data_IF_321379671823
#
_entry.id   IF_321379671823
#
_cell.length_a   1.000
_cell.length_b   1.000
_cell.length_c   1.000
_cell.angle_alpha   90.00
_cell.angle_beta   90.00
_cell.angle_gamma   90.00
#
_symmetry.space_group_name_H-M   'P 1'
#
loop_
_entity.id
_entity.type
_entity.pdbx_description
1 polymer ?
#
# COMPACT_ATOMS: atom_id res chain seq x y z
N UNK A 1 40.69 -40.44 46.74
CA UNK A 1 40.42 -38.69 46.59
C UNK A 1 39.82 -38.42 45.40
N UNK A 2 37.99 -38.60 44.94
CA UNK A 2 37.75 -38.27 43.72
C UNK A 2 37.22 -37.01 43.59
N UNK A 3 37.68 -35.96 43.24
CA UNK A 3 36.70 -34.55 43.09
C UNK A 3 35.92 -34.43 41.63
N UNK A 4 34.29 -34.43 42.60
CA UNK A 4 33.32 -33.88 41.86
C UNK A 4 33.49 -32.31 41.36
N UNK A 5 33.63 -31.97 39.83
CA UNK A 5 33.56 -30.80 39.25
C UNK A 5 31.74 -30.41 38.92
N UNK A 6 31.14 -29.87 39.64
CA UNK A 6 30.21 -29.19 39.23
C UNK A 6 29.94 -27.98 38.45
N UNK A 7 29.75 -28.55 36.90
CA UNK A 7 28.79 -27.48 36.18
C UNK A 7 27.53 -26.61 36.49
N UNK A 8 27.87 -25.67 36.73
CA UNK A 8 27.03 -24.70 36.84
C UNK A 8 26.37 -24.33 35.62
N UNK A 9 25.42 -24.51 34.90
CA UNK A 9 25.26 -23.83 33.60
C UNK A 9 23.92 -22.89 33.96
N UNK A 10 24.72 -21.84 33.44
CA UNK A 10 23.69 -20.68 33.62
C UNK A 10 23.08 -20.87 32.24
N UNK A 11 22.14 -20.90 32.88
CA UNK A 11 20.61 -20.14 32.14
C UNK A 11 20.01 -18.98 31.61
N UNK A 12 20.44 -18.51 30.50
CA UNK A 12 20.33 -16.69 30.09
C UNK A 12 18.98 -16.86 29.68
N UNK A 13 18.29 -16.31 30.28
CA UNK A 13 17.61 -16.06 30.01
C UNK A 13 16.92 -15.02 28.24
N UNK A 14 16.44 -16.04 27.56
CA UNK A 14 16.32 -15.12 26.08
C UNK A 14 14.98 -14.55 26.47
N UNK A 15 15.45 -12.97 26.33
CA UNK A 15 14.14 -12.38 26.11
C UNK A 15 14.12 -12.30 24.81
N UNK A 16 12.83 -12.84 24.31
CA UNK A 16 11.87 -12.76 23.28
C UNK A 16 11.56 -10.98 23.33
N UNK A 17 12.30 -10.82 21.76
CA UNK A 17 11.88 -9.53 21.81
C UNK A 17 10.74 -10.18 20.99
N UNK A 18 9.40 -9.06 21.27
CA UNK A 18 8.15 -9.28 21.22
C UNK A 18 8.63 -8.68 19.75
N UNK A 19 8.56 -9.19 18.27
CA UNK A 19 7.89 -8.52 17.22
C UNK A 19 6.83 -7.81 17.46
N UNK A 20 6.98 -6.53 16.75
CA UNK A 20 5.93 -6.19 16.71
C UNK A 20 5.32 -6.29 15.70
N UNK A 21 4.21 -6.60 15.78
CA UNK A 21 3.14 -7.05 14.13
C UNK A 21 2.27 -6.13 13.54
N UNK A 22 3.16 -5.54 12.80
CA UNK A 22 2.65 -4.66 11.84
C UNK A 22 2.08 -5.12 11.21
N UNK A 23 0.40 -4.88 10.79
CA UNK A 23 -0.04 -5.72 9.78
C UNK A 23 -0.45 -3.86 8.57
N UNK A 24 -0.27 -4.56 7.19
CA UNK A 24 -0.70 -3.62 6.16
C UNK A 24 -1.77 -4.39 5.16
N UNK A 25 -2.81 -3.08 5.42
CA UNK A 25 -4.47 -3.24 4.88
C UNK A 25 -4.22 -2.54 3.77
N UNK A 26 -4.42 -2.68 2.72
CA UNK A 26 -4.71 -1.82 1.27
C UNK A 26 -6.37 -1.80 0.99
N UNK A 27 -6.62 -0.93 0.67
CA UNK A 27 -8.28 -0.84 0.45
C UNK A 27 -8.75 -0.03 -0.88
N UNK A 28 -10.05 0.07 -1.64
CA UNK A 28 -10.27 0.99 -2.38
C UNK A 28 -11.69 1.27 -1.84
N UNK A 29 -12.32 2.24 -2.15
CA UNK A 29 -13.43 2.79 -1.81
C UNK A 29 -13.95 4.07 -1.92
N UNK A 30 -14.39 5.14 -1.17
CA UNK A 30 -14.64 6.32 -1.47
C UNK A 30 -14.66 7.27 0.09
N UNK A 31 -14.65 8.55 -0.73
CA UNK A 31 -14.98 9.14 0.00
C UNK A 31 -15.80 10.49 -0.27
N UNK A 32 -17.02 10.83 -0.07
CA UNK A 32 -18.38 11.38 -0.68
C UNK A 32 -18.31 10.57 -1.73
N UNK A 33 -18.66 11.49 -3.20
CA UNK A 33 -18.66 10.80 -4.75
C UNK A 33 -16.76 10.94 -5.03
N UNK A 34 -15.76 10.96 -4.47
CA UNK A 34 -14.59 10.50 -5.04
C UNK A 34 -14.09 8.97 -4.45
N UNK A 35 -13.77 8.63 -5.81
CA UNK A 35 -13.14 7.25 -5.60
C UNK A 35 -11.56 7.77 -4.90
N UNK A 36 -10.99 6.37 -3.93
CA UNK A 36 -9.78 6.65 -2.95
C UNK A 36 -9.47 5.32 -3.08
N UNK A 37 -7.90 5.04 -2.84
CA UNK A 37 -7.22 4.06 -2.56
C UNK A 37 -6.61 4.31 -0.94
N UNK A 38 -6.81 3.47 -0.04
CA UNK A 38 -6.47 3.58 1.39
C UNK A 38 -5.55 2.73 1.73
N UNK A 39 -4.35 3.04 2.21
CA UNK A 39 -3.13 2.08 3.23
C UNK A 39 -3.21 2.68 4.30
N UNK A 40 -3.73 1.20 5.17
CA UNK A 40 -3.82 1.48 6.72
C UNK A 40 -2.46 0.62 7.29
N UNK A 41 -1.73 0.49 8.21
CA UNK A 41 -0.43 0.16 8.72
C UNK A 41 -0.90 0.49 10.27
N UNK A 42 -1.29 -1.48 11.05
CA UNK A 42 -2.09 -1.42 11.69
C UNK A 42 -0.79 -1.98 12.62
N UNK A 43 -0.42 -1.51 13.78
CA UNK A 43 1.00 -1.80 14.73
C UNK A 43 -0.27 -2.48 16.29
N UNK A 44 0.27 -3.35 16.94
CA UNK A 44 -0.05 -3.98 18.36
C UNK A 44 0.16 -2.60 19.31
N UNK A 45 -0.53 -2.01 19.96
CA UNK A 45 -0.13 -1.11 20.92
C UNK A 45 0.39 -2.13 22.53
N UNK A 46 0.77 -1.79 23.61
CA UNK A 46 1.24 -2.34 24.75
C UNK A 46 -0.08 -3.04 25.80
N UNK A 47 -0.90 -1.85 25.06
CA UNK A 47 -2.66 -1.86 26.31
C UNK A 47 -3.09 -2.93 25.56
N UNK A 48 -3.10 -3.40 24.22
CA UNK A 48 -3.85 -4.76 23.23
C UNK A 48 -4.63 -3.71 22.12
N UNK A 49 -4.55 -2.93 22.33
CA UNK A 49 -5.06 -1.53 21.33
C UNK A 49 -4.53 -1.15 20.08
N UNK A 50 -4.61 -0.84 19.09
CA UNK A 50 -4.10 -1.37 17.71
C UNK A 50 -3.89 0.61 17.67
N UNK A 51 -2.68 0.34 17.35
CA UNK A 51 -2.07 2.15 16.39
C UNK A 51 -2.34 1.87 15.60
N UNK A 52 -3.23 3.13 14.63
CA UNK A 52 -3.30 3.09 13.13
C UNK A 52 -1.81 4.47 12.82
N UNK A 53 -1.50 3.64 11.57
CA UNK A 53 -0.63 5.09 10.68
C UNK A 53 -1.45 4.62 9.52
N UNK A 54 -1.55 5.47 8.51
CA UNK A 54 -1.88 5.13 7.19
C UNK A 54 -1.75 6.61 6.05
N UNK A 55 -2.83 6.74 4.58
CA UNK A 55 -2.65 7.41 4.31
C UNK A 55 -3.61 7.00 2.94
N UNK A 56 -4.43 8.13 2.66
CA UNK A 56 -5.37 7.69 1.38
C UNK A 56 -5.02 8.48 0.04
N UNK A 57 -5.15 7.97 -0.75
CA UNK A 57 -5.22 9.30 -2.47
C UNK A 57 -6.39 8.98 -2.66
N UNK A 58 -7.11 9.93 -3.08
CA UNK A 58 -7.98 10.46 -3.47
C UNK A 58 -8.10 10.78 -5.51
N UNK A 59 -8.97 9.68 -6.12
CA UNK A 59 -8.30 9.99 -7.63
C UNK A 59 -9.45 10.09 -8.52
N UNK A 60 -9.31 11.28 -8.91
CA UNK A 60 -7.69 11.25 -10.42
C UNK A 60 -7.00 12.04 -9.51
N UNK A 61 -7.02 12.98 -8.90
CA UNK A 61 -6.39 14.02 -8.59
C UNK A 61 -4.92 13.91 -7.49
N UNK A 62 -5.08 12.87 -7.33
CA UNK A 62 -3.31 12.06 -6.93
C UNK A 62 -3.58 12.59 -5.20
N UNK A 63 -4.10 13.68 -5.04
CA UNK A 63 -4.47 14.61 -3.57
C UNK A 63 -4.40 13.27 -2.20
N UNK A 64 -3.44 13.45 -1.96
CA UNK A 64 -2.85 12.35 -0.50
C UNK A 64 -3.03 12.81 0.75
N UNK A 65 -3.95 12.54 1.71
CA UNK A 65 -4.04 12.51 2.88
C UNK A 65 -3.45 11.57 3.85
N UNK A 66 -2.62 12.05 4.91
CA UNK A 66 -1.96 11.25 5.82
C UNK A 66 -3.33 10.53 7.39
N UNK A 67 -3.20 9.69 7.67
CA UNK A 67 -3.99 9.12 8.78
C UNK A 67 -3.17 8.85 10.12
N UNK A 68 -3.70 9.11 11.51
CA UNK A 68 -3.32 8.57 12.54
C UNK A 68 -4.48 8.72 13.62
N UNK A 69 -4.18 7.10 13.94
CA UNK A 69 -5.24 7.11 15.27
C UNK A 69 -5.22 5.94 15.41
N UNK A 70 -6.30 5.49 16.71
CA UNK A 70 -6.37 4.37 17.18
C UNK A 70 -7.78 3.78 16.88
N UNK A 71 -7.66 2.33 17.36
CA UNK A 71 -8.67 1.40 16.73
C UNK A 71 -8.64 0.68 18.08
N UNK A 72 -10.16 0.72 19.39
CA UNK A 72 -10.23 -0.57 20.02
C UNK A 72 -10.91 -1.75 19.44
N UNK A 73 -10.23 -2.72 20.12
CA UNK A 73 -10.49 -4.03 20.22
C UNK A 73 -12.16 -4.37 20.12
N UNK A 74 -12.59 -3.90 21.95
CA UNK A 74 -13.93 -4.07 22.01
C UNK A 74 -15.12 -3.47 20.89
N UNK A 75 -14.97 -2.15 20.88
CA UNK A 75 -15.79 -1.21 20.45
C UNK A 75 -15.52 -1.26 18.86
N UNK A 76 -14.68 -1.41 18.02
CA UNK A 76 -14.70 -1.22 16.42
C UNK A 76 -14.84 -0.22 16.44
N UNK A 77 -14.91 0.45 17.34
CA UNK A 77 -15.13 2.18 16.60
C UNK A 77 -13.54 2.58 16.35
N UNK A 78 -13.33 3.34 15.22
CA UNK A 78 -12.10 4.09 14.89
C UNK A 78 -12.13 5.47 14.56
N UNK A 79 -11.25 6.11 15.13
CA UNK A 79 -11.22 7.50 14.98
C UNK A 79 -9.42 8.12 14.46
N UNK A 80 -9.73 8.03 13.15
CA UNK A 80 -8.61 8.41 12.50
C UNK A 80 -8.29 10.38 12.00
N UNK A 81 -7.45 10.70 12.60
CA UNK A 81 -7.26 12.27 12.37
C UNK A 81 -6.40 12.43 11.14
N UNK A 82 -6.75 13.32 10.15
CA UNK A 82 -5.92 13.94 9.02
C UNK A 82 -5.25 14.99 8.60
N UNK A 83 -3.86 14.32 8.17
CA UNK A 83 -3.59 15.64 7.43
C UNK A 83 -2.78 16.07 6.40
N UNK A 84 -2.46 17.11 6.02
CA UNK A 84 -1.67 16.74 4.89
C UNK A 84 -0.07 16.54 4.78
N UNK A 85 -0.15 16.22 5.90
CA UNK A 85 1.36 15.84 6.38
C UNK A 85 1.39 15.06 7.10
N UNK A 86 2.34 13.64 7.66
CA UNK A 86 2.38 12.53 8.49
C UNK A 86 2.34 14.10 10.60
N UNK A 87 0.85 13.61 10.56
CA UNK A 87 0.83 14.51 12.04
C UNK A 87 1.38 13.83 13.09
N UNK A 88 2.18 12.94 13.38
CA UNK A 88 3.63 12.38 14.33
C UNK A 88 4.33 14.26 14.16
N UNK A 89 4.18 15.11 13.51
CA UNK A 89 5.23 16.36 13.53
C UNK A 89 4.30 17.10 14.17
N UNK A 90 3.37 16.78 14.98
CA UNK A 90 2.84 17.90 15.78
C UNK A 90 1.92 19.08 15.24
N UNK A 91 1.50 18.68 14.05
CA UNK A 91 0.40 19.75 13.33
C UNK A 91 -0.68 19.48 13.60
N UNK A 92 -1.75 20.49 13.53
CA UNK A 92 -3.29 20.20 13.52
C UNK A 92 -4.16 19.02 12.67
N UNK A 93 -5.12 18.42 12.96
CA UNK A 93 -5.36 17.62 12.37
C UNK A 93 -6.37 18.74 11.51
N UNK A 94 -6.05 18.17 9.26
CA UNK A 94 -7.35 19.71 8.74
C UNK A 94 -8.76 18.76 8.99
N UNK A 95 -8.89 17.46 9.10
CA UNK A 95 -10.54 16.43 9.35
C UNK A 95 -10.38 15.36 10.19
N UNK A 96 -11.63 14.54 10.63
CA UNK A 96 -10.94 13.20 10.84
C UNK A 96 -12.12 12.12 10.19
N UNK A 97 -11.92 11.11 10.40
CA UNK A 97 -12.73 9.84 10.19
C UNK A 97 -12.90 9.29 10.99
N UNK A 98 -14.01 9.05 10.99
CA UNK A 98 -14.97 8.33 12.57
C UNK A 98 -16.00 7.15 11.80
N UNK A 99 -15.24 6.11 12.16
CA UNK A 99 -16.30 5.37 11.83
C UNK A 99 -15.53 3.77 12.20
N UNK A 100 -16.20 2.21 11.66
CA UNK A 100 -15.82 1.39 12.19
C UNK A 100 -15.27 -0.02 10.90
N UNK A 101 -13.91 -0.14 11.65
CA UNK A 101 -13.37 -0.66 10.98
C UNK A 101 -13.20 -2.58 11.53
N UNK A 102 -13.92 -3.15 10.80
CA UNK A 102 -14.29 -4.31 10.67
C UNK A 102 -14.13 -5.59 9.80
N UNK A 103 -13.60 -6.79 9.55
CA UNK A 103 -13.48 -7.62 8.49
C UNK A 103 -13.35 -7.12 6.78
N UNK A 104 -12.00 -6.44 7.01
CA UNK A 104 -11.87 -5.79 6.09
C UNK A 104 -12.74 -4.62 5.24
N UNK A 105 -13.29 -3.94 6.29
CA UNK A 105 -14.15 -2.99 5.72
C UNK A 105 -13.93 -1.72 6.99
N UNK A 106 -13.60 -0.44 6.18
CA UNK A 106 -13.70 1.12 6.70
C UNK A 106 -14.40 1.39 6.67
N UNK A 107 -16.33 1.64 7.30
CA UNK A 107 -16.84 2.60 6.79
C UNK A 107 -17.31 3.60 7.68
N UNK A 108 -17.61 4.72 7.43
CA UNK A 108 -18.18 6.05 8.46
C UNK A 108 -18.31 7.22 8.14
N UNK A 109 -18.38 8.33 8.45
CA UNK A 109 -18.11 9.65 8.16
C UNK A 109 -16.49 10.67 8.19
N UNK A 110 -16.32 11.31 7.64
CA UNK A 110 -15.23 12.29 7.87
C UNK A 110 -15.85 13.88 7.72
N UNK A 111 -15.24 14.00 9.19
CA UNK A 111 -15.97 15.19 9.51
C UNK A 111 -14.68 16.36 9.21
N UNK A 112 -14.96 17.75 8.93
CA UNK A 112 -13.93 18.44 8.09
C UNK A 112 -13.98 19.01 9.37
N UNK A 113 -12.99 20.34 9.55
CA UNK A 113 -12.56 21.30 10.43
C UNK A 113 -13.68 22.16 11.19
N UNK A 114 -13.71 21.87 12.51
CA UNK A 114 -14.72 22.64 13.31
C UNK A 114 -16.18 21.44 13.22
N UNK A 115 -15.92 20.45 12.48
CA UNK A 115 -17.25 19.16 12.12
C UNK A 115 -18.52 19.58 11.39
N UNK A 116 -18.17 20.64 10.58
CA UNK A 116 -18.91 21.70 9.92
C UNK A 116 -19.41 20.35 8.89
N UNK A 117 -17.83 20.12 8.34
CA UNK A 117 -18.10 19.23 6.69
C UNK A 117 -18.78 17.93 6.94
N UNK A 118 -19.06 17.03 6.65
CA UNK A 118 -19.69 15.55 6.91
C UNK A 118 -19.66 15.05 5.02
N UNK A 119 -18.71 14.17 5.21
CA UNK A 119 -18.80 13.20 3.85
C UNK A 119 -18.40 11.57 4.67
N UNK A 120 -19.83 11.00 3.78
CA UNK A 120 -19.82 9.45 3.85
C UNK A 120 -18.27 8.86 3.49
N UNK A 121 -17.71 8.02 4.15
CA UNK A 121 -16.93 6.97 3.06
C UNK A 121 -16.82 5.75 3.69
N UNK A 122 -16.26 4.74 2.51
CA UNK A 122 -16.87 3.49 2.32
C UNK A 122 -15.28 3.04 1.94
N UNK A 123 -14.49 1.59 2.17
CA UNK A 123 -13.46 1.06 2.17
C UNK A 123 -13.46 -0.12 2.45
N UNK A 124 -12.93 -1.39 1.73
CA UNK A 124 -12.94 -2.98 1.56
C UNK A 124 -11.82 -2.93 0.81
N UNK A 125 -10.92 -4.05 1.45
CA UNK A 125 -10.00 -5.29 1.04
C UNK A 125 -10.58 -5.74 -0.42
N UNK A 126 -11.74 -5.59 -0.63
CA UNK A 126 -12.41 -6.58 -2.11
C UNK A 126 -12.09 -5.73 -2.81
N UNK A 127 -11.05 -5.98 -3.47
CA UNK A 127 -10.80 -5.48 -5.02
C UNK A 127 -11.83 -5.88 -5.87
N UNK A 128 -12.20 -5.37 -6.75
CA UNK A 128 -12.92 -5.44 -8.28
C UNK A 128 -12.29 -6.61 -8.86
N UNK A 129 -12.90 -7.94 -9.28
CA UNK A 129 -12.55 -8.89 -10.14
C UNK A 129 -11.79 -8.03 -11.27
N UNK A 130 -10.73 -9.54 -11.71
CA UNK A 130 -9.86 -8.57 -12.94
C UNK A 130 -10.47 -10.51 -13.61
N UNK A 131 -11.05 -11.06 -13.28
CA UNK A 131 -11.13 -12.62 -13.92
C UNK A 131 -10.98 -12.15 -15.60
N UNK A 132 -12.34 -11.03 -15.92
CA UNK A 132 -12.58 -10.88 -17.32
C UNK A 132 -11.63 -9.52 -17.78
N UNK A 133 -10.77 -9.13 -17.20
CA UNK A 133 -10.00 -8.04 -17.28
C UNK A 133 -9.35 -8.46 -18.91
N UNK A 134 -9.47 -7.39 -19.56
CA UNK A 134 -8.54 -7.81 -21.16
C UNK A 134 -8.29 -5.99 -21.62
N UNK A 135 -6.55 -5.82 -21.81
CA UNK A 135 -6.70 -4.81 -22.35
C UNK A 135 -5.17 -4.78 -22.55
N UNK A 136 -4.27 -4.24 -23.43
CA UNK A 136 -3.00 -3.82 -24.39
C UNK A 136 -2.53 -2.26 -23.94
N UNK A 137 -1.70 -2.52 -22.25
CA UNK A 137 -1.67 -1.22 -22.08
C UNK A 137 0.21 -0.88 -22.66
N UNK A 138 0.33 0.52 -22.87
CA UNK A 138 1.37 0.98 -23.38
C UNK A 138 2.04 2.43 -22.62
N UNK A 139 2.30 2.88 -21.52
CA UNK A 139 2.17 3.96 -20.95
C UNK A 139 3.73 4.37 -20.37
N UNK A 140 4.41 5.50 -20.30
CA UNK A 140 5.02 6.08 -19.52
C UNK A 140 4.90 7.17 -18.65
N UNK A 141 6.27 7.13 -17.09
CA UNK A 141 5.65 8.21 -16.37
C UNK A 141 6.82 8.64 -15.33
N UNK A 142 6.88 9.55 -15.15
CA UNK A 142 8.45 9.71 -14.49
C UNK A 142 8.32 11.51 -14.11
N UNK A 143 9.63 11.55 -13.94
CA UNK A 143 9.50 13.31 -13.31
C UNK A 143 11.31 12.90 -13.42
N UNK A 144 11.91 15.03 -13.31
CA UNK A 144 13.34 14.77 -13.26
C UNK A 144 13.94 13.58 -12.77
N UNK A 145 13.80 12.78 -11.67
CA UNK A 145 14.87 11.80 -10.80
C UNK A 145 14.42 10.65 -11.25
N UNK A 146 13.37 10.04 -11.70
CA UNK A 146 12.62 8.71 -12.40
C UNK A 146 11.85 8.91 -13.31
N UNK A 147 12.19 7.89 -14.19
CA UNK A 147 11.50 7.31 -15.61
C UNK A 147 11.33 5.90 -15.59
N UNK A 148 9.68 6.05 -15.42
CA UNK A 148 9.32 4.74 -15.23
C UNK A 148 8.30 4.32 -16.79
N UNK A 149 9.00 3.26 -17.51
CA UNK A 149 8.03 3.05 -18.60
C UNK A 149 7.60 1.46 -18.41
N UNK A 150 5.97 1.17 -18.92
CA UNK A 150 5.08 -0.41 -18.56
C UNK A 150 4.35 -0.38 -19.28
N UNK A 151 4.71 -2.01 -20.05
CA UNK A 151 3.68 -2.27 -21.27
C UNK A 151 3.35 -4.12 -20.63
N UNK A 152 2.27 -4.26 -20.55
CA UNK A 152 1.50 -5.12 -20.60
C UNK A 152 0.43 -6.02 -21.62
N UNK A 153 0.16 -6.77 -21.67
CA UNK A 153 -1.36 -7.09 -22.06
C UNK A 153 -2.26 -8.46 -21.75
N UNK A 154 -3.10 -8.40 -21.03
CA UNK A 154 -4.00 -9.11 -20.39
C UNK A 154 -5.01 -9.16 -21.04
N UNK A 155 -5.50 -10.75 -21.16
CA UNK A 155 -6.71 -11.46 -22.12
C UNK A 155 -7.50 -12.17 -21.29
N UNK A 156 -8.88 -11.64 -20.96
CA UNK A 156 -9.88 -12.71 -19.98
C UNK A 156 -9.27 -13.16 -18.57
N UNK A 157 -8.57 -12.02 -17.90
CA UNK A 157 -8.13 -12.06 -16.84
C UNK A 157 -6.20 -13.02 -16.49
N UNK A 158 -5.73 -13.14 -17.90
CA UNK A 158 -4.66 -14.16 -18.63
C UNK A 158 -3.78 -13.35 -19.01
N UNK A 159 -2.48 -12.80 -18.34
CA UNK A 159 -0.82 -12.59 -18.99
C UNK A 159 -0.70 -12.96 -20.02
N UNK A 160 -0.46 -12.45 -21.29
CA UNK A 160 0.46 -12.05 -22.54
C UNK A 160 1.64 -12.37 -22.56
N UNK A 161 1.98 -11.05 -21.94
CA UNK A 161 2.69 -10.23 -21.55
C UNK A 161 3.36 -9.03 -20.33
N UNK A 162 4.58 -8.97 -20.21
CA UNK A 162 4.59 -7.69 -18.98
C UNK A 162 6.20 -7.74 -19.35
N UNK A 163 5.89 -6.04 -19.45
CA UNK A 163 7.38 -5.74 -19.56
C UNK A 163 7.88 -4.13 -18.43
N UNK A 164 8.07 -4.12 -17.67
CA UNK A 164 8.34 -2.65 -16.70
C UNK A 164 9.66 -2.50 -16.87
N UNK A 165 9.99 -1.32 -16.78
CA UNK A 165 11.45 -0.56 -17.13
C UNK A 165 11.64 0.72 -16.08
N UNK A 166 12.20 0.96 -15.39
CA UNK A 166 12.76 2.33 -14.59
C UNK A 166 14.09 2.48 -14.66
N UNK A 167 14.10 3.82 -14.59
CA UNK A 167 15.62 4.32 -14.60
C UNK A 167 15.76 5.36 -13.74
N UNK A 168 16.48 5.86 -12.63
CA UNK A 168 16.56 6.86 -11.24
C UNK A 168 17.79 7.31 -11.73
N UNK A 169 17.84 8.80 -11.83
CA UNK A 169 18.61 10.18 -11.69
C UNK A 169 19.11 10.66 -10.60
N UNK A 170 20.79 10.88 -10.60
CA UNK A 170 21.53 11.12 -11.59
C UNK A 170 22.03 9.87 -11.94
N UNK A 171 22.31 8.81 -11.06
CA UNK A 171 23.47 7.61 -10.92
C UNK A 171 22.82 6.73 -12.08
N UNK A 172 21.95 6.91 -12.84
CA UNK A 172 21.51 6.22 -14.30
C UNK A 172 21.21 5.04 -13.86
N UNK A 173 20.56 4.35 -12.63
CA UNK A 173 20.24 2.89 -12.40
C UNK A 173 19.09 2.62 -12.76
N UNK A 174 19.16 1.46 -13.61
CA UNK A 174 17.53 1.05 -14.29
C UNK A 174 17.64 -0.23 -13.39
N UNK A 175 16.31 -0.69 -13.58
CA UNK A 175 15.83 -1.96 -13.55
C UNK A 175 14.85 -2.58 -14.33
N UNK A 176 14.96 -3.57 -14.90
CA UNK A 176 13.78 -4.31 -16.32
C UNK A 176 13.54 -5.40 -15.61
N UNK A 177 11.85 -5.52 -15.43
CA UNK A 177 11.31 -6.78 -14.87
C UNK A 177 10.76 -7.22 -16.23
N UNK A 178 10.63 -8.11 -16.69
CA UNK A 178 10.35 -8.91 -18.12
C UNK A 178 10.21 -10.44 -17.95
N UNK A 179 8.90 -11.01 -18.33
CA UNK A 179 8.72 -12.33 -18.58
C UNK A 179 8.67 -12.83 -16.97
N UNK A 180 7.24 -12.07 -16.77
CA UNK A 180 7.25 -13.01 -15.27
C UNK A 180 5.64 -13.66 -15.57
N UNK A 181 5.55 -14.70 -14.34
CA UNK A 181 4.93 -15.80 -14.41
C UNK A 181 2.94 -15.70 -13.62
N UNK A 182 2.40 -15.80 -14.43
CA UNK A 182 0.73 -15.42 -13.29
C UNK A 182 1.05 -16.53 -12.19
N UNK A 183 1.01 -15.81 -10.82
CA UNK A 183 0.15 -16.85 -10.30
C UNK A 183 -1.58 -16.20 -9.39
N UNK A 184 -2.06 -17.10 -8.61
CA UNK A 184 -3.25 -16.65 -7.92
C UNK A 184 -3.21 -16.00 -7.17
N UNK A 185 -4.16 -14.65 -7.14
CA UNK A 185 -4.22 -13.49 -6.22
C UNK A 185 -5.45 -13.24 -5.90
N UNK A 186 -5.87 -12.99 -4.77
CA UNK A 186 -7.30 -12.46 -4.97
C UNK A 186 -6.97 -11.00 -5.19
N UNK A 187 -8.38 -10.37 -5.54
CA UNK A 187 -8.69 -8.91 -5.83
C UNK A 187 -7.38 -8.94 -7.00
N UNK A 188 -7.32 -9.06 -7.99
CA UNK A 188 -6.37 -8.61 -8.92
C UNK A 188 -5.31 -9.77 -9.88
N UNK A 189 -4.46 -9.61 -10.60
CA UNK A 189 -3.23 -9.74 -11.31
C UNK A 189 -2.37 -10.10 -10.29
N UNK A 190 -1.28 -10.69 -10.02
CA UNK A 190 -0.19 -11.27 -9.70
C UNK A 190 0.81 -11.87 -10.86
N UNK A 191 2.03 -11.06 -10.68
CA UNK A 191 2.66 -11.72 -11.60
C UNK A 191 4.21 -12.16 -11.17
N UNK A 192 5.04 -12.83 -10.97
CA UNK A 192 6.13 -13.54 -10.33
C UNK A 192 7.25 -13.58 -11.73
N UNK A 193 8.55 -13.02 -10.93
CA UNK A 193 9.82 -13.36 -11.50
C UNK A 193 10.85 -13.66 -10.22
N UNK A 194 11.39 -14.45 -9.74
CA UNK A 194 12.44 -15.16 -9.03
C UNK A 194 11.14 -14.59 -7.68
N UNK A 195 11.81 -13.67 -6.94
CA UNK A 195 11.22 -12.96 -5.76
C UNK A 195 10.62 -11.66 -6.11
N UNK A 196 10.90 -11.50 -7.08
CA UNK A 196 9.97 -9.74 -7.47
C UNK A 196 8.42 -10.48 -8.00
N UNK A 197 7.62 -9.33 -7.08
CA UNK A 197 5.74 -9.64 -7.63
C UNK A 197 5.55 -8.58 -8.30
N UNK A 198 5.03 -8.29 -9.53
CA UNK A 198 3.88 -7.22 -9.95
C UNK A 198 2.52 -7.44 -9.51
N UNK A 199 1.46 -6.64 -9.14
CA UNK A 199 0.44 -6.80 -8.99
C UNK A 199 -0.28 -5.65 -9.99
N UNK A 200 -1.37 -6.11 -10.19
CA UNK A 200 -2.24 -5.24 -11.24
C UNK A 200 -3.92 -5.69 -10.32
N UNK A 201 -4.19 -4.07 -9.96
CA UNK A 201 -5.46 -4.05 -9.31
C UNK A 201 -6.79 -3.18 -9.58
N UNK A 202 -7.81 -3.54 -9.89
CA UNK A 202 -8.80 -2.63 -10.34
C UNK A 202 -9.16 -1.40 -9.35
N UNK A 203 -9.37 -0.65 -9.44
CA UNK A 203 -9.67 0.07 -8.58
C UNK A 203 -11.13 1.16 -9.42
N UNK A 204 -12.20 0.27 -10.72
CA UNK A 204 -13.11 1.33 -10.77
C UNK A 204 -12.53 2.04 -12.12
N UNK A 205 -11.77 3.33 -12.23
CA UNK A 205 -11.46 4.15 -13.29
C UNK A 205 -10.46 3.71 -13.55
N UNK A 206 -9.53 3.17 -12.58
CA UNK A 206 -7.95 3.08 -12.90
C UNK A 206 -7.73 1.82 -12.44
N UNK A 207 -6.41 1.37 -12.90
CA UNK A 207 -5.49 -0.02 -12.66
C UNK A 207 -4.31 0.22 -11.93
N UNK A 208 -4.25 0.10 -10.82
CA UNK A 208 -3.24 0.58 -9.70
C UNK A 208 -1.81 -0.66 -10.62
N UNK A 209 -0.85 -0.57 -11.01
CA UNK A 209 0.29 -1.27 -10.64
C UNK A 209 1.46 -1.22 -10.07
N UNK A 210 1.62 -2.06 -9.46
CA UNK A 210 2.73 -2.22 -7.90
C UNK A 210 3.81 -3.43 -7.79
N UNK A 211 4.99 -2.93 -7.46
CA UNK A 211 6.30 -4.03 -7.56
C UNK A 211 6.68 -4.44 -6.14
N UNK A 212 6.81 -5.41 -5.67
CA UNK A 212 7.70 -5.70 -4.32
C UNK A 212 8.33 -7.19 -4.35
N UNK A 213 9.70 -6.59 -3.77
CA UNK A 213 10.68 -7.67 -3.19
C UNK A 213 11.43 -7.36 -4.72
N UNK A 214 11.76 -6.66 -5.06
CA UNK A 214 12.02 -6.73 -6.60
C UNK A 214 13.58 -6.23 -6.65
N UNK A 215 14.25 -6.19 -5.04
CA UNK A 215 15.81 -5.51 -4.95
C UNK A 215 16.46 -6.51 -5.46
N UNK A 216 16.48 -7.64 -5.55
CA UNK A 216 17.36 -8.48 -5.98
C UNK A 216 17.32 -8.72 -7.64
N UNK A 217 16.39 -8.37 -8.21
CA UNK A 217 16.22 -7.94 -9.41
C UNK A 217 16.79 -6.29 -10.24
N UNK A 218 16.64 -5.30 -9.64
CA UNK A 218 16.98 -4.08 -9.84
C UNK A 218 17.86 -3.40 -8.96
N UNK A 219 18.51 -4.63 -7.85
CA UNK A 219 19.65 -3.47 -7.01
C UNK A 219 19.26 -2.83 -6.18
N UNK A 220 20.25 -2.56 -5.22
CA UNK A 220 19.58 -1.89 -3.88
C UNK A 220 19.38 -0.21 -4.44
N UNK A 221 19.78 0.37 -5.77
CA UNK A 221 19.34 1.73 -6.30
C UNK A 221 18.66 2.14 -6.81
N UNK A 222 17.92 0.61 -7.77
CA UNK A 222 17.14 1.30 -8.67
C UNK A 222 15.54 0.32 -8.33
N UNK A 223 14.68 0.64 -8.55
CA UNK A 223 13.43 0.41 -7.90
C UNK A 223 11.88 0.52 -9.07
N UNK A 224 11.07 -0.25 -8.99
CA UNK A 224 9.87 -0.04 -10.00
C UNK A 224 8.49 0.83 -8.40
N UNK A 225 8.24 2.06 -9.31
CA UNK A 225 7.53 2.48 -8.65
C UNK A 225 6.00 2.12 -8.53
N UNK A 226 4.88 2.60 -7.62
CA UNK A 226 3.89 2.32 -8.12
C UNK A 226 3.10 3.02 -9.35
N UNK A 227 2.28 2.54 -10.11
CA UNK A 227 1.73 3.06 -11.37
C UNK A 227 -0.03 3.31 -11.15
N UNK A 228 -0.28 4.37 -11.72
CA UNK A 228 -2.08 4.46 -11.69
C UNK A 228 -2.14 4.63 -13.07
N UNK A 229 -2.76 3.90 -13.56
CA UNK A 229 -2.96 3.66 -14.87
C UNK A 229 -4.49 3.82 -15.28
N UNK A 230 -4.80 4.70 -16.34
CA UNK A 230 -6.45 5.22 -16.55
C UNK A 230 -6.72 4.14 -17.31
N UNK A 231 -8.00 4.38 -17.69
CA UNK A 231 -8.64 3.18 -18.67
C UNK A 231 -8.36 3.50 -20.43
N UNK A 232 -7.72 4.50 -20.48
CA UNK A 232 -7.02 4.85 -22.09
C UNK A 232 -5.55 4.46 -21.61
N UNK A 233 -5.20 4.19 -20.90
CA UNK A 233 -3.74 3.55 -20.80
C UNK A 233 -2.62 4.70 -20.62
N UNK A 234 -3.45 5.41 -19.86
CA UNK A 234 -1.89 6.54 -19.63
C UNK A 234 -1.82 6.37 -18.13
N UNK A 235 -0.55 6.67 -17.69
CA UNK A 235 0.03 6.43 -16.66
C UNK A 235 0.43 7.75 -15.87
N UNK A 236 0.48 7.56 -14.05
CA UNK A 236 0.42 8.73 -13.53
C UNK A 236 1.82 7.70 -12.30
N UNK A 237 2.39 8.26 -11.78
CA UNK A 237 3.34 8.05 -10.54
C UNK A 237 2.57 7.76 -9.44
N UNK A 238 2.37 6.76 -8.41
CA UNK A 238 1.64 6.93 -7.44
C UNK A 238 2.64 7.68 -6.42
N UNK A 239 3.18 8.42 -6.27
CA UNK A 239 4.21 9.36 -5.29
C UNK A 239 3.42 9.95 -4.64
N UNK A 240 4.00 10.28 -3.04
CA UNK A 240 3.30 11.81 -2.68
C UNK A 240 3.85 12.83 -3.29
N UNK A 241 3.10 13.68 -3.45
CA UNK A 241 3.53 14.66 -3.76
C UNK A 241 4.79 15.19 -2.99
N UNK A 242 6.17 15.24 -3.26
CA UNK A 242 6.82 16.14 -2.31
C UNK A 242 7.18 17.43 -2.48
N UNK A 243 6.71 18.36 -1.71
CA UNK A 243 6.20 19.68 -2.12
C UNK A 243 7.42 20.11 -1.08
#
# INVERSE_FOLDING_TARGET
MRACALLFLAAFPVALLSQEQTQTREMVGHIGSRSALLVLHATRATDGGWQLAGEYVLLPTLVRRFLEGEASPEIGVTTLREGTTPILFGRSPTAELRGSLRRGSFKGTRYGPGGQERERFEFSEEFPSMASYSAAVRCEAGDERYASSLSYTVDAGTLKSLEWRSKVAPGGHSCTLAGAEQRPFAGGLRFVSGRCSVTLRDLGEYVRAAAENCSELCGSQAYLEPLLIDRRGNCRLLRPETR
#
